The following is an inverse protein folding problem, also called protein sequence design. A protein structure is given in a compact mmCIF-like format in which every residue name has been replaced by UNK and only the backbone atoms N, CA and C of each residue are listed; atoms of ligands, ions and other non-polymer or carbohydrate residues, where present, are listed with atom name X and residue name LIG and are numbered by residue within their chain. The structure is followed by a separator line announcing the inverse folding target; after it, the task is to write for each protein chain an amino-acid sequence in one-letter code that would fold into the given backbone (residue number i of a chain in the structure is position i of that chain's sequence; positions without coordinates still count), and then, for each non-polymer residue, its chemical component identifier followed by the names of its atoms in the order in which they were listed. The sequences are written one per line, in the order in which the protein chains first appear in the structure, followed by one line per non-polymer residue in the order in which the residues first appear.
data_IF_641155306740
#
_entry.id   IF_641155306740
#
_cell.length_a   1.000
_cell.length_b   1.000
_cell.length_c   1.000
_cell.angle_alpha   90.00
_cell.angle_beta   90.00
_cell.angle_gamma   90.00
#
_symmetry.space_group_name_H-M   'P 1'
#
loop_
_entity.id
_entity.type
_entity.pdbx_description
1 polymer ?
#
# COMPACT_ATOMS: atom_id res chain seq x y z
N UNK A 1 69.72 46.08 54.43
CA UNK A 1 69.15 46.75 53.68
C UNK A 1 68.49 45.61 52.13
N UNK A 2 67.68 45.41 51.19
CA UNK A 2 68.02 45.16 49.92
C UNK A 2 68.37 46.18 49.21
N UNK A 3 69.38 45.87 48.63
CA UNK A 3 70.33 47.06 47.32
C UNK A 3 69.44 47.29 46.54
N UNK A 4 69.73 48.77 45.97
CA UNK A 4 68.82 48.77 44.50
C UNK A 4 68.57 47.75 43.35
N UNK A 5 69.72 46.96 43.33
CA UNK A 5 70.16 46.01 42.46
C UNK A 5 69.11 44.97 42.69
N UNK A 6 68.87 44.68 44.16
CA UNK A 6 68.13 43.31 44.43
C UNK A 6 66.55 43.63 44.01
N UNK A 7 66.16 45.33 44.42
CA UNK A 7 64.82 45.03 43.91
C UNK A 7 64.62 45.40 41.88
N UNK A 8 65.53 45.74 41.37
CA UNK A 8 65.63 45.96 40.13
C UNK A 8 65.32 44.31 39.38
N UNK A 9 66.38 43.63 39.85
CA UNK A 9 65.87 41.80 39.94
C UNK A 9 64.42 41.86 39.93
N UNK A 10 64.35 41.28 41.08
CA UNK A 10 62.65 41.19 41.56
C UNK A 10 61.51 42.00 40.74
N UNK A 11 61.85 43.08 40.66
CA UNK A 11 61.36 43.92 38.99
C UNK A 11 61.31 42.63 37.78
N UNK A 12 61.71 42.79 37.55
CA UNK A 12 62.75 42.15 36.07
C UNK A 12 62.02 40.52 36.10
N UNK A 13 61.91 39.97 36.96
CA UNK A 13 61.46 38.79 37.12
C UNK A 13 59.77 38.61 37.57
N UNK A 14 59.15 39.50 37.88
CA UNK A 14 57.76 40.25 38.04
C UNK A 14 57.40 40.36 36.31
N UNK A 15 58.15 40.85 35.57
CA UNK A 15 57.76 41.28 34.47
C UNK A 15 57.93 40.19 33.55
N UNK A 16 58.51 38.99 34.00
CA UNK A 16 58.62 38.02 33.17
C UNK A 16 57.98 37.18 33.37
N UNK A 17 57.25 36.63 34.84
CA UNK A 17 55.66 36.33 35.08
C UNK A 17 54.74 36.84 34.23
N UNK A 18 54.66 38.05 34.41
CA UNK A 18 53.37 38.72 33.70
C UNK A 18 53.52 38.66 32.30
N UNK A 19 54.58 38.18 31.86
CA UNK A 19 54.69 37.54 30.49
C UNK A 19 54.31 36.47 30.02
N UNK A 20 54.82 35.47 30.39
CA UNK A 20 54.31 34.21 30.76
C UNK A 20 52.44 34.09 31.19
N UNK A 21 52.16 35.08 31.79
CA UNK A 21 51.22 34.67 32.52
C UNK A 21 49.83 35.37 30.67
N UNK A 22 50.54 36.36 30.56
CA UNK A 22 49.67 37.17 29.26
C UNK A 22 49.54 35.70 28.33
N UNK A 23 50.68 35.20 27.93
CA UNK A 23 50.64 34.10 26.81
C UNK A 23 50.14 32.68 27.46
N UNK A 24 49.66 32.38 28.67
CA UNK A 24 49.22 31.80 29.30
C UNK A 24 47.13 31.83 29.10
N UNK A 25 47.17 33.33 29.08
CA UNK A 25 45.81 34.03 29.26
C UNK A 25 45.58 33.66 27.42
N UNK A 26 46.59 34.06 27.05
CA UNK A 26 46.14 34.00 25.05
C UNK A 26 45.81 32.27 24.66
N UNK A 27 46.59 31.55 25.29
CA UNK A 27 46.57 30.22 25.20
C UNK A 27 44.95 29.47 25.52
N UNK A 28 44.48 29.64 26.73
CA UNK A 28 43.39 29.06 26.88
C UNK A 28 42.49 30.44 26.30
N UNK A 29 42.21 31.37 25.85
CA UNK A 29 41.46 32.35 25.19
C UNK A 29 41.52 31.11 23.75
N UNK A 30 42.71 31.46 22.89
CA UNK A 30 42.70 30.32 21.82
C UNK A 30 41.64 28.94 21.90
N UNK A 31 42.12 28.18 23.01
CA UNK A 31 41.34 26.72 23.09
C UNK A 31 39.88 27.11 23.55
N UNK A 32 39.50 27.92 24.36
CA UNK A 32 38.32 28.28 24.50
C UNK A 32 37.32 28.49 22.80
N UNK A 33 38.03 29.19 22.71
CA UNK A 33 37.49 30.10 20.95
C UNK A 33 37.68 28.53 20.03
N UNK A 34 38.23 27.48 19.67
CA UNK A 34 38.10 26.74 19.37
C UNK A 34 37.26 24.83 19.76
N UNK A 35 37.14 25.85 21.08
CA UNK A 35 35.38 24.52 21.66
C UNK A 35 34.77 25.73 21.26
N UNK A 36 34.19 26.92 21.36
CA UNK A 36 33.00 27.08 20.65
C UNK A 36 32.71 27.07 19.29
N UNK A 37 34.06 27.23 18.42
CA UNK A 37 33.92 26.78 16.66
C UNK A 37 33.46 25.24 17.15
N UNK A 38 33.49 24.52 17.90
CA UNK A 38 33.53 22.68 18.06
C UNK A 38 31.73 22.79 18.09
N UNK A 39 31.74 23.65 18.79
CA UNK A 39 30.07 23.33 19.71
C UNK A 39 29.40 24.25 18.20
N UNK A 40 29.41 24.90 17.90
CA UNK A 40 28.77 25.74 16.86
C UNK A 40 28.61 24.96 15.75
N UNK A 41 29.88 23.84 15.32
CA UNK A 41 29.62 22.97 14.48
C UNK A 41 28.79 21.91 14.45
N UNK A 42 29.08 21.30 15.94
CA UNK A 42 27.76 20.08 16.24
C UNK A 42 26.49 20.82 16.59
N UNK A 43 25.89 22.07 16.61
CA UNK A 43 24.72 22.33 16.38
C UNK A 43 24.26 22.64 15.42
N UNK A 44 25.15 23.12 14.36
CA UNK A 44 24.51 23.31 12.72
C UNK A 44 24.58 21.75 12.26
N UNK A 45 25.46 20.88 12.47
CA UNK A 45 25.25 19.36 12.54
C UNK A 45 23.48 18.98 12.51
N UNK A 46 23.46 19.17 14.05
CA UNK A 46 22.39 18.61 14.59
C UNK A 46 21.15 19.16 14.12
N UNK A 47 21.16 20.54 13.30
CA UNK A 47 19.68 21.39 13.00
C UNK A 47 19.49 21.07 12.07
N UNK A 48 20.59 20.78 11.37
CA UNK A 48 20.45 20.06 9.74
C UNK A 48 20.26 18.69 9.72
N UNK A 49 20.36 17.82 10.57
CA UNK A 49 20.31 16.19 10.74
C UNK A 49 18.65 16.29 11.20
N UNK A 50 18.47 17.13 12.39
CA UNK A 50 17.12 16.80 12.87
C UNK A 50 15.63 17.75 11.65
N UNK A 51 17.00 18.74 11.11
CA UNK A 51 15.91 19.09 9.85
C UNK A 51 15.26 18.38 8.47
N UNK A 52 16.44 17.06 8.45
CA UNK A 52 16.74 16.08 7.32
C UNK A 52 15.38 14.76 8.18
N UNK A 53 15.42 14.87 9.02
CA UNK A 53 14.54 14.36 9.54
C UNK A 53 12.95 14.32 9.27
N UNK A 54 13.00 15.88 9.83
CA UNK A 54 11.56 15.72 9.37
C UNK A 54 10.91 15.66 8.61
N UNK A 55 11.99 16.11 7.58
CA UNK A 55 11.50 16.36 5.95
C UNK A 55 11.13 14.90 5.76
N UNK A 56 12.12 14.20 5.86
CA UNK A 56 12.00 12.37 5.51
C UNK A 56 10.37 11.83 6.33
N UNK A 57 10.29 11.99 7.92
CA UNK A 57 9.22 12.25 8.29
C UNK A 57 7.59 12.22 7.84
N UNK A 58 7.57 13.51 7.28
CA UNK A 58 6.90 14.33 6.56
C UNK A 58 6.63 13.63 4.92
N UNK A 59 7.05 13.47 4.18
CA UNK A 59 7.74 12.85 2.83
C UNK A 59 7.06 10.99 3.24
N UNK A 60 7.05 10.38 4.80
CA UNK A 60 6.47 8.92 4.82
C UNK A 60 5.32 9.20 5.02
N UNK A 61 4.82 10.07 5.52
CA UNK A 61 3.49 10.29 6.33
C UNK A 61 2.54 10.91 5.24
N UNK A 62 3.39 11.85 4.13
CA UNK A 62 2.46 11.67 2.75
C UNK A 62 2.10 10.34 1.32
N UNK A 63 3.34 9.84 1.77
CA UNK A 63 3.30 8.33 0.89
C UNK A 63 2.39 7.35 1.15
N UNK A 64 2.68 7.30 2.85
CA UNK A 64 1.76 6.69 3.10
C UNK A 64 0.25 6.82 2.94
N UNK A 65 -0.57 8.24 3.09
CA UNK A 65 -1.52 8.74 2.89
C UNK A 65 -2.07 7.92 1.52
N UNK A 66 -0.84 8.73 0.88
CA UNK A 66 -1.57 8.37 -0.95
C UNK A 66 -1.40 6.38 -1.06
N UNK A 67 -0.89 6.17 -0.14
CA UNK A 67 -1.15 4.52 -0.30
C UNK A 67 -2.28 3.67 -0.55
N UNK A 68 -2.65 4.52 0.97
CA UNK A 68 -3.81 4.16 1.40
C UNK A 68 -5.28 4.47 0.63
N UNK A 69 -5.33 5.86 -0.16
CA UNK A 69 -6.23 6.31 -1.21
C UNK A 69 -6.28 5.18 -2.14
N UNK A 70 -5.09 5.09 -2.60
CA UNK A 70 -4.93 4.31 -4.01
C UNK A 70 -5.27 2.56 -3.60
N UNK A 71 -4.92 2.07 -2.23
CA UNK A 71 -5.75 0.87 -1.54
C UNK A 71 -7.23 0.95 -1.70
N UNK A 72 -7.76 2.34 -1.42
CA UNK A 72 -9.30 2.47 -1.35
C UNK A 72 -10.39 2.24 -2.67
N UNK A 73 -9.58 3.18 -3.57
CA UNK A 73 -9.38 2.95 -5.09
C UNK A 73 -9.38 1.38 -5.73
N UNK A 74 -8.38 0.61 -5.25
CA UNK A 74 -8.71 -0.90 -5.60
C UNK A 74 -9.57 -1.49 -5.27
N UNK A 75 -9.85 -1.30 -3.79
CA UNK A 75 -11.08 -1.98 -3.02
C UNK A 75 -11.99 -1.44 -4.03
N UNK A 76 -12.56 -0.41 -4.36
CA UNK A 76 -13.99 0.01 -4.87
C UNK A 76 -13.89 -0.45 -6.37
N UNK A 77 -12.75 -0.97 -7.23
CA UNK A 77 -12.31 -1.45 -8.37
C UNK A 77 -12.69 -2.65 -8.12
N UNK A 78 -12.12 -3.84 -7.23
CA UNK A 78 -12.52 -4.97 -7.31
C UNK A 78 -13.90 -5.41 -6.97
N UNK A 79 -14.43 -4.56 -6.08
CA UNK A 79 -15.65 -4.57 -5.82
C UNK A 79 -16.41 -4.63 -7.22
N UNK A 80 -16.28 -3.71 -7.75
CA UNK A 80 -17.18 -3.45 -9.49
C UNK A 80 -17.14 -4.58 -10.42
N UNK A 81 -15.61 -4.95 -10.19
CA UNK A 81 -15.47 -6.19 -11.20
C UNK A 81 -16.13 -7.34 -10.45
N UNK A 82 -16.32 -7.58 -9.65
CA UNK A 82 -16.56 -9.04 -8.99
C UNK A 82 -18.65 -8.88 -8.73
N UNK A 83 -19.37 -7.82 -8.69
CA UNK A 83 -20.16 -7.42 -8.89
C UNK A 83 -20.38 -7.65 -10.24
N UNK A 84 -19.69 -6.98 -11.13
CA UNK A 84 -19.83 -6.89 -12.89
C UNK A 84 -20.12 -8.77 -13.25
N UNK A 85 -19.21 -9.40 -12.77
CA UNK A 85 -18.63 -10.97 -13.05
C UNK A 85 -20.12 -11.57 -12.54
N UNK A 86 -20.40 -10.95 -11.55
CA UNK A 86 -21.60 -12.48 -11.07
C UNK A 86 -22.54 -11.76 -11.95
N UNK A 87 -23.53 -10.44 -12.05
CA UNK A 87 -24.02 -10.17 -13.30
C UNK A 87 -23.69 -11.11 -14.77
N UNK A 88 -22.59 -10.59 -14.77
CA UNK A 88 -22.12 -11.64 -16.38
C UNK A 88 -22.63 -13.05 -16.56
N UNK A 89 -22.38 -13.56 -15.24
CA UNK A 89 -22.56 -15.06 -15.01
C UNK A 89 -24.31 -15.57 -14.80
N UNK A 90 -25.23 -14.54 -14.48
CA UNK A 90 -26.46 -14.73 -13.84
C UNK A 90 -27.09 -14.63 -15.61
N UNK A 91 -26.45 -13.85 -16.55
CA UNK A 91 -26.74 -13.39 -18.19
C UNK A 91 -26.44 -14.71 -18.86
N UNK A 92 -25.13 -15.39 -18.31
CA UNK A 92 -24.36 -16.10 -19.68
C UNK A 92 -25.93 -17.48 -18.96
N UNK A 93 -26.05 -17.85 -17.89
CA UNK A 93 -26.97 -18.72 -17.59
C UNK A 93 -28.27 -18.92 -18.21
N UNK A 94 -28.83 -17.36 -18.19
CA UNK A 94 -29.79 -17.21 -18.56
C UNK A 94 -30.22 -17.20 -20.29
N UNK A 95 -28.83 -16.74 -21.17
CA UNK A 95 -28.89 -16.80 -22.54
C UNK A 95 -28.78 -18.24 -22.67
N UNK A 96 -28.29 -19.19 -22.11
CA UNK A 96 -28.02 -20.82 -22.42
C UNK A 96 -28.89 -21.37 -22.31
N UNK A 97 -30.22 -20.49 -21.32
CA UNK A 97 -31.29 -21.69 -21.02
C UNK A 97 -32.15 -21.07 -22.10
N UNK A 98 -32.03 -19.95 -23.02
CA UNK A 98 -33.06 -19.45 -23.81
C UNK A 98 -32.15 -20.20 -25.02
N UNK A 99 -31.01 -20.54 -25.38
CA UNK A 99 -30.72 -21.47 -26.76
C UNK A 99 -31.20 -22.50 -26.40
N UNK A 100 -31.32 -23.72 -25.01
CA UNK A 100 -31.46 -24.59 -25.41
C UNK A 100 -33.35 -24.88 -25.40
N UNK A 101 -33.56 -23.97 -25.20
CA UNK A 101 -35.45 -23.82 -25.33
C UNK A 101 -35.48 -23.29 -27.03
N UNK A 102 -34.44 -22.25 -27.43
CA UNK A 102 -34.91 -22.38 -29.15
C UNK A 102 -34.60 -23.62 -30.19
N UNK A 103 -33.28 -24.60 -29.11
CA UNK A 103 -32.99 -25.55 -29.95
C UNK A 103 -34.31 -26.50 -30.16
N UNK A 104 -35.25 -26.15 -29.15
CA UNK A 104 -36.58 -27.37 -29.27
C UNK A 104 -37.56 -26.75 -30.16
N UNK A 105 -37.29 -25.55 -30.14
CA UNK A 105 -38.32 -24.88 -30.90
C UNK A 105 -38.05 -25.24 -32.68
N UNK A 106 -36.64 -25.15 -32.94
CA UNK A 106 -36.21 -25.11 -34.37
C UNK A 106 -36.11 -26.79 -34.39
N UNK A 107 -36.61 -27.74 -33.40
CA UNK A 107 -36.68 -28.99 -33.64
C UNK A 107 -37.98 -29.14 -33.55
N UNK A 108 -38.71 -28.65 -33.29
CA UNK A 108 -40.24 -28.89 -33.65
C UNK A 108 -40.22 -28.19 -35.26
N UNK A 109 -40.07 -27.14 -35.58
CA UNK A 109 -39.73 -26.67 -37.03
C UNK A 109 -39.23 -27.49 -38.18
N UNK A 110 -38.12 -28.22 -37.96
CA UNK A 110 -37.87 -29.13 -38.79
C UNK A 110 -38.84 -30.53 -38.68
N UNK A 111 -39.54 -30.32 -38.26
CA UNK A 111 -40.74 -31.46 -37.94
C UNK A 111 -41.88 -31.53 -38.69
N UNK A 112 -41.82 -29.87 -38.63
CA UNK A 112 -42.88 -29.28 -39.61
C UNK A 112 -42.50 -29.53 -40.89
N UNK A 113 -41.18 -29.19 -41.59
CA UNK A 113 -40.77 -29.81 -43.17
C UNK A 113 -40.54 -31.15 -43.11
N UNK A 114 -41.01 -31.63 -42.12
CA UNK A 114 -40.59 -33.33 -42.20
C UNK A 114 -41.51 -33.98 -42.90
N UNK A 115 -42.96 -33.34 -42.91
CA UNK A 115 -44.37 -33.53 -43.49
C UNK A 115 -44.43 -33.33 -44.85
N UNK A 116 -43.60 -32.28 -45.56
CA UNK A 116 -43.16 -32.16 -46.79
C UNK A 116 -42.44 -33.17 -47.47
N UNK A 117 -41.38 -33.82 -46.83
CA UNK A 117 -40.59 -34.85 -46.89
C UNK A 117 -40.32 -36.12 -46.58
N UNK A 118 -41.49 -37.21 -46.69
CA UNK A 118 -42.27 -38.23 -45.60
C UNK A 118 -40.82 -39.31 -45.40
N UNK A 119 -39.65 -39.29 -46.53
CA UNK A 119 -38.86 -40.50 -46.05
C UNK A 119 -37.97 -40.29 -44.98
N UNK A 120 -37.28 -39.00 -45.22
CA UNK A 120 -36.47 -38.03 -44.09
C UNK A 120 -37.31 -38.10 -43.02
N UNK A 121 -38.38 -37.73 -42.60
CA UNK A 121 -39.42 -37.74 -41.32
C UNK A 121 -39.30 -39.14 -40.58
N UNK A 122 -39.20 -40.32 -41.17
CA UNK A 122 -38.69 -41.27 -40.37
C UNK A 122 -37.63 -42.09 -39.58
N UNK A 123 -37.10 -41.57 -40.64
CA UNK A 123 -35.14 -41.67 -39.60
C UNK A 123 -35.12 -40.68 -38.28
N UNK A 124 -35.55 -39.48 -38.84
CA UNK A 124 -35.90 -38.16 -37.85
C UNK A 124 -36.42 -38.79 -36.48
N UNK A 125 -37.96 -38.90 -36.78
CA UNK A 125 -37.97 -39.48 -35.55
C UNK A 125 -37.65 -41.08 -35.02
N UNK A 126 -36.46 -41.86 -35.68
CA UNK A 126 -35.82 -42.49 -35.23
C UNK A 126 -34.72 -41.77 -34.23
N UNK A 127 -34.30 -41.03 -34.44
CA UNK A 127 -33.06 -40.39 -33.57
C UNK A 127 -34.03 -39.77 -32.69
N UNK A 128 -34.98 -39.14 -32.82
CA UNK A 128 -35.60 -38.16 -31.64
C UNK A 128 -36.41 -39.36 -30.85
N UNK A 129 -36.40 -40.86 -31.04
CA UNK A 129 -37.14 -41.72 -29.89
C UNK A 129 -35.51 -42.15 -29.21
N UNK A 130 -34.16 -42.47 -30.03
CA UNK A 130 -33.33 -42.76 -29.42
C UNK A 130 -32.90 -41.77 -28.53
N UNK A 131 -32.79 -40.30 -28.73
CA UNK A 131 -32.18 -38.87 -28.54
C UNK A 131 -33.03 -39.10 -26.54
N UNK A 132 -34.69 -39.32 -26.91
CA UNK A 132 -35.55 -39.49 -25.66
C UNK A 132 -35.20 -40.82 -24.31
N UNK A 133 -34.67 -41.76 -25.04
CA UNK A 133 -34.03 -42.95 -24.51
C UNK A 133 -32.98 -42.33 -23.94
N UNK A 134 -32.07 -41.60 -24.42
CA UNK A 134 -30.87 -41.43 -23.80
C UNK A 134 -30.99 -40.40 -22.48
N UNK A 135 -32.06 -39.35 -23.06
CA UNK A 135 -32.39 -38.69 -21.95
C UNK A 135 -33.03 -38.51 -20.92
N UNK A 136 -33.77 -39.30 -20.92
CA UNK A 136 -34.35 -40.60 -19.61
C UNK A 136 -34.10 -41.10 -18.79
N UNK A 137 -32.17 -41.42 -19.54
CA UNK A 137 -30.91 -42.17 -18.42
C UNK A 137 -29.94 -40.77 -18.03
N UNK A 138 -30.17 -39.84 -18.87
CA UNK A 138 -29.47 -38.74 -18.22
C UNK A 138 -30.15 -37.65 -18.71
N UNK A 139 -30.80 -37.30 -17.82
CA UNK A 139 -32.05 -35.53 -18.40
C UNK A 139 -30.79 -34.82 -17.99
N UNK A 140 -30.38 -33.31 -18.74
CA UNK A 140 -29.62 -32.35 -18.80
C UNK A 140 -30.14 -31.89 -17.43
N UNK A 141 -28.89 -30.93 -17.21
CA UNK A 141 -28.47 -30.53 -15.99
C UNK A 141 -29.56 -29.04 -16.19
N UNK A 142 -30.63 -29.06 -15.04
CA UNK A 142 -30.85 -27.14 -14.79
C UNK A 142 -29.95 -26.46 -14.20
N UNK A 143 -29.91 -25.47 -14.93
CA UNK A 143 -28.91 -24.14 -14.59
C UNK A 143 -29.52 -23.78 -13.41
N UNK A 144 -28.65 -23.76 -12.21
CA UNK A 144 -29.17 -23.21 -11.04
C UNK A 144 -28.49 -21.80 -11.69
N UNK A 145 -29.04 -20.79 -9.99
CA UNK A 145 -28.76 -19.08 -10.49
C UNK A 145 -27.53 -18.94 -9.69
N UNK A 146 -26.24 -19.13 -10.34
CA UNK A 146 -24.66 -19.26 -10.32
C UNK A 146 -24.65 -18.33 -8.84
N UNK A 147 -24.78 -17.18 -9.04
CA UNK A 147 -24.34 -16.07 -7.76
C UNK A 147 -24.85 -15.06 -7.08
N UNK A 148 -25.02 -15.37 -6.48
CA UNK A 148 -25.60 -14.01 -5.27
C UNK A 148 -24.05 -13.07 -4.84
N UNK A 149 -23.83 -11.86 -5.12
CA UNK A 149 -23.15 -11.15 -4.66
C UNK A 149 -22.96 -10.61 -3.01
N UNK A 150 -21.79 -11.22 -2.84
CA UNK A 150 -21.66 -10.63 -1.39
C UNK A 150 -20.42 -9.85 -0.97
N UNK A 151 -20.68 -8.67 -0.01
CA UNK A 151 -19.66 -7.33 0.13
C UNK A 151 -18.50 -8.26 1.11
N UNK A 152 -17.15 -7.59 0.83
CA UNK A 152 -16.27 -7.64 1.48
C UNK A 152 -16.48 -7.39 3.04
N UNK A 153 -16.19 -8.19 4.29
CA UNK A 153 -16.12 -6.96 5.77
C UNK A 153 -14.99 -5.81 5.41
N UNK A 154 -15.58 -4.67 5.73
CA UNK A 154 -14.89 -3.66 6.09
C UNK A 154 -13.50 -3.84 7.07
N UNK A 155 -12.53 -3.23 7.00
CA UNK A 155 -11.03 -3.01 7.96
C UNK A 155 -11.53 -2.90 8.56
N UNK A 156 -11.26 -3.12 10.63
CA UNK A 156 -11.03 -2.45 11.28
C UNK A 156 -10.64 -1.22 11.08
N UNK A 157 -11.02 0.23 12.18
CA UNK A 157 -9.74 1.23 12.14
C UNK A 157 -8.77 1.32 12.83
N UNK A 158 -7.76 1.73 12.48
CA UNK A 158 -6.49 2.32 13.15
C UNK A 158 -6.57 2.78 14.34
N UNK A 159 -6.21 2.09 15.78
CA UNK A 159 -6.17 2.93 16.52
C UNK A 159 -5.39 4.30 16.76
N UNK A 160 -5.48 4.45 18.41
CA UNK A 160 -5.06 5.94 18.36
C UNK A 160 -3.27 5.50 18.53
N UNK A 161 -2.55 6.55 18.27
CA UNK A 161 -0.95 6.40 18.26
C UNK A 161 -0.47 5.81 19.70
N UNK A 162 0.31 4.99 19.87
CA UNK A 162 0.85 4.72 21.17
C UNK A 162 1.23 5.69 21.93
N UNK A 163 1.15 6.19 23.35
CA UNK A 163 1.46 7.05 24.50
C UNK A 163 3.16 6.70 24.06
N UNK A 164 3.90 8.24 24.00
CA UNK A 164 5.21 7.94 24.47
C UNK A 164 5.31 7.82 25.62
N UNK A 165 6.00 6.81 26.22
CA UNK A 165 6.71 6.55 27.77
C UNK A 165 7.18 8.09 27.76
N UNK A 166 7.06 9.00 28.95
CA UNK A 166 8.24 9.62 29.84
C UNK A 166 9.51 9.42 29.64
N UNK A 167 10.77 10.52 29.60
CA UNK A 167 11.68 10.30 29.54
C UNK A 167 12.16 9.64 31.15
N UNK A 168 13.23 8.95 31.24
CA UNK A 168 13.90 8.62 32.34
C UNK A 168 14.25 9.50 32.94
N UNK A 169 13.46 9.92 34.12
CA UNK A 169 14.20 11.19 34.85
C UNK A 169 15.49 10.71 35.50
#
# INVERSE_FOLDING_TARGET
MPSAQDLMNELVLANQQLGNINTGIAAVKASTDAVKASVDQVNATLISGFGQLVALGQYTNQALYQNDQQNDTIICILEHISKNTCALLNEAVIQTRLQSELEKDIDGMEAMFATANPGAALELKRLEKLKEQIEKCCPPPQPEVPCRYAPCPAPKPIGPPPEKEPPPR
#
